data_IF_541676287917
#
_entry.id   IF_541676287917
#
_cell.length_a   1.000
_cell.length_b   1.000
_cell.length_c   1.000
_cell.angle_alpha   90.00
_cell.angle_beta   90.00
_cell.angle_gamma   90.00
#
_symmetry.space_group_name_H-M   'P 1'
#
loop_
_entity.id
_entity.type
_entity.pdbx_description
1 polymer ?
#
# COMPACT_ATOMS: atom_id res chain seq x y z
N UNK A 1 9.01 -32.53 -35.63
CA UNK A 1 8.04 -31.32 -36.25
C UNK A 1 7.07 -31.63 -36.86
N UNK A 2 6.09 -31.07 -36.46
CA UNK A 2 4.92 -30.80 -37.22
C UNK A 2 4.43 -29.64 -37.67
N UNK A 3 4.32 -28.93 -38.82
CA UNK A 3 3.84 -27.55 -39.21
C UNK A 3 2.36 -27.80 -39.29
N UNK A 4 1.50 -27.11 -38.32
CA UNK A 4 0.52 -27.06 -38.89
C UNK A 4 0.24 -25.21 -39.21
N UNK A 5 -0.28 -25.57 -40.40
CA UNK A 5 -0.91 -24.50 -40.92
C UNK A 5 -2.12 -23.78 -40.44
N UNK A 6 -2.60 -22.64 -39.61
CA UNK A 6 -3.84 -22.47 -39.54
C UNK A 6 -4.21 -20.98 -40.60
N UNK A 7 -5.33 -21.73 -41.65
CA UNK A 7 -5.64 -20.90 -42.36
C UNK A 7 -6.28 -19.66 -42.17
N UNK A 8 -6.19 -18.07 -42.60
CA UNK A 8 -6.92 -17.43 -42.42
C UNK A 8 -8.12 -17.31 -42.95
N UNK A 9 -9.76 -17.55 -42.65
CA UNK A 9 -10.49 -16.73 -43.71
C UNK A 9 -11.36 -15.47 -42.94
N UNK A 10 -11.16 -14.52 -43.49
CA UNK A 10 -12.10 -13.63 -43.63
C UNK A 10 -13.40 -14.23 -44.82
N UNK A 11 -14.34 -13.32 -43.86
CA UNK A 11 -15.73 -13.52 -44.61
C UNK A 11 -16.23 -11.95 -44.04
N UNK A 12 -16.49 -10.91 -45.27
CA UNK A 12 -17.14 -9.84 -44.84
C UNK A 12 -18.84 -10.24 -45.22
N UNK A 13 -19.55 -10.13 -44.58
CA UNK A 13 -21.22 -9.80 -44.74
C UNK A 13 -21.38 -8.32 -44.68
N UNK A 14 -21.34 -7.13 -45.27
CA UNK A 14 -22.27 -6.40 -45.46
C UNK A 14 -23.93 -6.43 -45.65
N UNK A 15 -24.63 -6.20 -44.63
CA UNK A 15 -25.94 -5.85 -45.26
C UNK A 15 -26.72 -4.26 -44.75
N UNK A 16 -26.87 -3.89 -45.73
CA UNK A 16 -27.42 -2.16 -45.57
C UNK A 16 -28.95 -2.41 -45.15
N UNK A 17 -29.35 -1.80 -44.47
CA UNK A 17 -30.87 -1.76 -44.24
C UNK A 17 -31.43 0.36 -43.77
N UNK A 18 -31.49 0.42 -45.23
CA UNK A 18 -32.37 1.84 -45.04
C UNK A 18 -33.64 1.54 -44.84
N UNK A 19 -34.51 2.54 -43.85
CA UNK A 19 -36.02 2.72 -44.21
C UNK A 19 -36.14 3.85 -43.67
N UNK A 20 -36.34 5.15 -44.76
CA UNK A 20 -36.58 6.49 -44.47
C UNK A 20 -38.41 5.99 -44.45
N UNK A 21 -38.71 6.94 -43.85
CA UNK A 21 -40.84 7.01 -43.40
C UNK A 21 -40.40 8.69 -42.67
N UNK A 22 -40.75 9.97 -43.56
CA UNK A 22 -40.91 11.28 -43.17
C UNK A 22 -42.51 11.46 -43.43
N UNK A 23 -43.23 11.98 -42.48
CA UNK A 23 -44.59 13.23 -42.40
C UNK A 23 -44.41 13.72 -41.23
N UNK A 24 -44.58 14.97 -41.80
CA UNK A 24 -44.90 16.06 -41.01
C UNK A 24 -46.57 16.27 -40.24
N UNK A 25 -47.07 16.61 -39.65
CA UNK A 25 -47.07 18.09 -39.29
C UNK A 25 -47.01 18.72 -37.58
N UNK A 26 -46.96 19.71 -37.24
CA UNK A 26 -47.08 20.65 -36.55
C UNK A 26 -47.92 20.13 -34.72
N UNK A 27 -47.58 20.40 -33.70
CA UNK A 27 -46.92 22.35 -33.16
C UNK A 27 -47.42 21.98 -31.58
N UNK A 28 -46.17 23.01 -31.65
CA UNK A 28 -46.22 23.77 -30.22
C UNK A 28 -46.34 22.91 -28.57
N UNK A 29 -44.82 23.45 -27.94
CA UNK A 29 -44.72 24.21 -26.60
C UNK A 29 -43.44 24.05 -25.66
N UNK A 30 -43.24 24.76 -25.40
CA UNK A 30 -42.22 24.93 -24.22
C UNK A 30 -40.85 24.18 -23.79
N UNK A 31 -39.99 25.16 -23.75
CA UNK A 31 -38.89 25.71 -22.43
C UNK A 31 -37.26 24.95 -22.77
N UNK A 32 -36.64 25.85 -23.11
CA UNK A 32 -35.33 25.97 -23.21
C UNK A 32 -34.82 25.42 -22.10
N UNK A 33 -33.99 24.64 -21.91
CA UNK A 33 -33.07 24.37 -20.83
C UNK A 33 -32.11 23.92 -21.28
N UNK A 34 -30.80 24.25 -21.74
CA UNK A 34 -29.32 24.05 -22.71
C UNK A 34 -29.07 23.50 -21.52
N UNK A 35 -28.71 22.26 -21.18
CA UNK A 35 -28.34 21.44 -20.07
C UNK A 35 -25.99 21.23 -20.82
N UNK A 36 -25.95 22.13 -20.38
CA UNK A 36 -24.05 22.03 -20.93
C UNK A 36 -23.70 20.50 -20.48
N UNK A 37 -23.64 19.55 -21.22
CA UNK A 37 -22.78 18.52 -21.20
C UNK A 37 -21.59 19.03 -21.21
N UNK A 38 -21.02 19.45 -19.74
CA UNK A 38 -19.41 19.33 -19.70
C UNK A 38 -18.71 17.80 -19.37
N UNK A 39 -18.37 17.44 -20.88
CA UNK A 39 -17.27 16.33 -20.83
C UNK A 39 -16.72 16.54 -19.92
N UNK A 40 -16.65 16.16 -18.80
CA UNK A 40 -15.60 15.86 -17.99
C UNK A 40 -15.30 15.04 -18.59
N UNK A 41 -13.54 15.26 -19.10
CA UNK A 41 -12.57 14.17 -19.39
C UNK A 41 -11.77 13.72 -18.09
N UNK A 42 -12.55 12.84 -17.31
CA UNK A 42 -11.32 12.01 -16.55
C UNK A 42 -10.25 12.21 -16.82
N UNK A 43 -9.34 12.60 -16.42
CA UNK A 43 -7.94 12.51 -16.73
C UNK A 43 -7.55 11.44 -15.80
N UNK A 44 -8.15 9.87 -15.93
CA UNK A 44 -7.36 8.65 -15.41
C UNK A 44 -6.03 8.99 -15.17
N UNK A 45 -5.48 9.63 -13.70
CA UNK A 45 -3.81 9.39 -13.62
C UNK A 45 -3.75 8.12 -13.94
N UNK A 46 -2.42 7.62 -13.90
CA UNK A 46 -2.16 6.83 -14.15
C UNK A 46 -2.29 5.97 -12.35
N UNK A 47 -2.89 4.94 -12.64
CA UNK A 47 -3.35 4.54 -11.04
C UNK A 47 -2.05 3.68 -10.82
N UNK A 48 -1.73 4.19 -9.79
CA UNK A 48 -0.71 3.63 -8.87
C UNK A 48 -0.96 1.67 -8.38
N UNK A 49 0.15 0.64 -7.97
CA UNK A 49 -0.36 -0.55 -7.91
C UNK A 49 -0.81 -0.92 -6.48
N UNK A 50 -1.02 -0.08 -5.82
CA UNK A 50 -1.76 0.08 -4.46
C UNK A 50 -3.49 0.10 -4.63
N UNK A 51 -3.72 0.98 -6.13
CA UNK A 51 -5.08 1.03 -6.84
C UNK A 51 -5.38 -0.05 -7.72
N UNK A 52 -4.68 -0.69 -8.36
CA UNK A 52 -5.14 -1.96 -9.17
C UNK A 52 -4.76 -2.94 -8.49
N UNK A 53 -3.82 -3.25 -7.95
CA UNK A 53 -4.21 -4.94 -6.89
C UNK A 53 -5.34 -5.07 -6.33
N UNK A 54 -6.34 -6.24 -6.83
CA UNK A 54 -7.63 -6.05 -6.05
C UNK A 54 -7.57 -6.39 -4.33
N UNK A 55 -6.44 -7.18 -3.70
CA UNK A 55 -7.05 -7.00 -2.31
C UNK A 55 -6.16 -5.60 -1.78
N UNK A 56 -5.27 -5.15 -1.88
CA UNK A 56 -4.82 -4.03 -1.28
C UNK A 56 -5.82 -2.94 -1.50
N UNK A 57 -6.50 -2.79 -2.74
CA UNK A 57 -7.55 -1.88 -3.26
C UNK A 57 -8.86 -1.94 -1.89
N UNK A 58 -8.50 -2.83 -1.67
CA UNK A 58 -9.96 -3.22 -0.56
C UNK A 58 -10.08 -2.76 0.93
N UNK A 59 -8.75 -2.49 1.24
CA UNK A 59 -7.80 -1.61 2.57
C UNK A 59 -8.03 0.11 2.16
N UNK A 60 -8.13 0.19 0.79
CA UNK A 60 -7.55 1.81 0.87
C UNK A 60 -9.28 2.49 0.76
N UNK A 61 -9.03 3.50 1.52
CA UNK A 61 -10.50 4.59 1.34
C UNK A 61 -10.76 5.24 0.38
N UNK A 62 -9.89 5.58 -0.41
CA UNK A 62 -10.29 6.16 -1.60
C UNK A 62 -9.65 5.68 -3.06
N UNK A 63 -9.62 6.13 -4.28
CA UNK A 63 -8.51 6.03 -5.59
C UNK A 63 -7.64 7.10 -5.76
N UNK A 64 -7.77 8.28 -4.70
CA UNK A 64 -7.20 9.54 -4.38
C UNK A 64 -5.94 9.22 -3.39
N UNK A 65 -4.97 9.29 -3.97
CA UNK A 65 -3.90 9.79 -2.76
C UNK A 65 -4.22 10.67 -1.94
N UNK A 66 -3.87 10.64 -0.45
CA UNK A 66 -4.13 11.02 0.48
C UNK A 66 -3.02 12.03 0.83
N UNK A 67 -1.60 11.55 0.28
CA UNK A 67 -0.48 12.56 0.21
C UNK A 67 0.04 11.76 -0.94
N UNK A 68 0.88 12.88 -1.65
CA UNK A 68 1.72 12.14 -2.80
C UNK A 68 2.70 11.55 -2.38
N UNK A 69 2.19 10.11 -3.38
CA UNK A 69 2.75 9.27 -3.30
C UNK A 69 2.24 7.93 -2.31
N UNK A 70 0.92 8.39 -1.19
CA UNK A 70 0.65 7.65 -0.27
C UNK A 70 -1.18 7.30 -0.53
N UNK A 71 -1.83 6.46 -0.26
CA UNK A 71 -2.69 6.56 -0.13
C UNK A 71 -3.20 6.10 1.52
N UNK A 72 -4.27 6.59 1.79
CA UNK A 72 -5.00 5.95 2.82
C UNK A 72 -5.57 4.88 3.30
N UNK A 73 -5.41 3.83 3.93
CA UNK A 73 -5.20 2.19 4.30
C UNK A 73 -6.27 2.31 5.55
N UNK A 74 -7.08 1.90 5.56
CA UNK A 74 -8.50 1.36 6.95
C UNK A 74 -7.91 -0.19 7.03
N UNK A 75 -7.40 -0.59 7.85
CA UNK A 75 -7.26 -2.14 8.06
C UNK A 75 -8.80 -2.94 8.71
N UNK A 76 -8.18 -4.24 8.52
CA UNK A 76 -10.10 -4.69 8.94
C UNK A 76 -10.30 -4.67 10.28
N UNK A 77 -9.53 -4.47 11.30
CA UNK A 77 -10.03 -4.61 12.68
C UNK A 77 -10.78 -2.93 12.73
N UNK A 78 -10.84 -1.89 11.60
CA UNK A 78 -11.68 -1.09 11.42
C UNK A 78 -10.66 -0.21 12.92
N UNK A 79 -10.20 -0.20 13.66
CA UNK A 79 -9.65 0.33 14.92
C UNK A 79 -8.35 1.21 14.47
N UNK A 80 -7.89 1.37 13.17
CA UNK A 80 -7.04 2.29 13.24
C UNK A 80 -6.68 2.85 11.83
N UNK A 81 -6.27 3.82 11.22
CA UNK A 81 -5.80 4.10 9.94
C UNK A 81 -4.42 4.44 9.83
N UNK A 82 -3.33 4.00 8.65
CA UNK A 82 -2.20 4.30 8.29
C UNK A 82 -2.42 4.79 6.64
N UNK A 83 -0.61 5.32 6.68
CA UNK A 83 -0.46 5.42 5.27
C UNK A 83 0.37 4.50 4.44
N UNK A 84 0.00 4.17 3.11
CA UNK A 84 0.54 2.97 2.53
C UNK A 84 0.87 3.86 1.30
N UNK A 85 2.29 3.10 0.87
CA UNK A 85 2.57 3.92 -0.22
C UNK A 85 1.96 3.56 -1.95
N UNK A 86 1.84 4.42 -2.50
CA UNK A 86 1.26 4.26 -3.79
C UNK A 86 1.76 2.79 -4.82
N UNK A 87 2.79 2.36 -4.43
CA UNK A 87 3.65 1.30 -4.92
C UNK A 87 3.35 -0.22 -4.03
N UNK A 88 2.90 0.22 -3.08
CA UNK A 88 2.78 -1.04 -2.24
C UNK A 88 1.64 -1.84 -2.82
N UNK A 89 1.99 -3.13 -2.31
CA UNK A 89 0.41 -4.12 -2.58
C UNK A 89 0.78 -5.04 -1.63
N UNK A 90 -0.21 -5.72 -1.12
CA UNK A 90 -0.68 -6.36 -0.11
C UNK A 90 -0.81 -7.82 -0.33
N UNK A 91 -0.37 -9.17 0.15
CA UNK A 91 -0.98 -10.23 -0.39
C UNK A 91 -1.95 -10.53 0.87
N UNK A 92 -3.17 -11.22 0.45
CA UNK A 92 -3.73 -12.13 1.11
C UNK A 92 -3.06 -12.92 2.13
N UNK A 93 -2.03 -13.69 1.93
CA UNK A 93 -1.16 -14.92 2.61
C UNK A 93 -0.73 -14.43 3.85
N UNK A 94 -0.39 -12.66 3.66
CA UNK A 94 0.43 -11.97 5.17
C UNK A 94 -0.80 -11.35 5.86
N UNK A 95 -1.61 -11.52 5.56
CA UNK A 95 -2.78 -10.76 6.76
C UNK A 95 -3.40 -11.78 7.24
N UNK A 96 -3.74 -11.39 8.98
CA UNK A 96 -3.75 -12.19 9.65
C UNK A 96 -4.50 -11.44 10.72
N UNK A 97 -6.06 -11.59 10.74
CA UNK A 97 -6.61 -10.49 12.12
C UNK A 97 -7.20 -11.99 12.97
N UNK A 98 -7.23 -11.44 14.18
CA UNK A 98 -8.03 -12.40 15.87
C UNK A 98 -8.99 -11.05 16.28
N UNK A 99 -10.44 -11.45 15.99
CA UNK A 99 -11.14 -11.06 16.88
C UNK A 99 -11.22 -9.01 15.98
N UNK A 100 -11.60 -8.13 16.90
CA UNK A 100 -11.25 -6.89 16.51
C UNK A 100 -10.51 -6.75 17.29
N UNK A 101 -9.56 -7.23 18.16
CA UNK A 101 -8.20 -6.82 19.34
C UNK A 101 -7.16 -6.79 18.52
N UNK A 102 -6.80 -7.87 17.56
CA UNK A 102 -5.31 -8.09 16.96
C UNK A 102 -5.77 -8.09 15.67
N UNK A 103 -4.47 -7.71 15.01
CA UNK A 103 -4.41 -8.20 13.41
C UNK A 103 -2.61 -7.83 12.91
N UNK A 104 -2.26 -8.86 11.87
CA UNK A 104 -0.99 -8.56 11.31
C UNK A 104 -0.99 -8.45 10.13
N UNK A 105 0.04 -7.72 9.43
CA UNK A 105 0.01 -7.58 8.27
C UNK A 105 1.21 -7.16 7.37
N UNK A 106 1.50 -7.65 6.41
CA UNK A 106 2.79 -7.16 5.43
C UNK A 106 2.56 -6.93 3.88
N UNK A 107 2.86 -5.33 4.22
CA UNK A 107 3.04 -5.17 2.47
C UNK A 107 4.21 -4.87 1.81
N UNK A 108 4.41 -4.53 0.49
CA UNK A 108 5.79 -4.34 -0.09
C UNK A 108 5.98 -4.09 -1.57
N UNK A 109 6.71 -3.02 -1.39
CA UNK A 109 7.69 -2.41 -3.29
C UNK A 109 8.56 -3.12 -3.56
N UNK A 110 8.27 -2.76 -4.98
CA UNK A 110 10.29 -2.30 -5.61
C UNK A 110 10.20 -1.22 -5.79
N UNK A 111 11.27 -0.43 -5.83
CA UNK A 111 12.15 0.65 -6.66
C UNK A 111 12.75 0.28 -7.62
N UNK A 112 12.08 -0.11 -9.20
CA UNK A 112 13.44 -0.66 -9.71
C UNK A 112 14.09 0.28 -10.31
N UNK A 113 14.08 1.75 -10.40
CA UNK A 113 14.92 2.61 -10.48
C UNK A 113 16.39 2.71 -9.22
N UNK A 114 16.20 2.76 -8.13
CA UNK A 114 16.86 2.22 -7.18
C UNK A 114 17.47 1.47 -6.73
N UNK A 115 16.75 0.34 -7.41
CA UNK A 115 17.28 -1.33 -6.72
C UNK A 115 17.08 -1.51 -5.55
N UNK A 116 15.85 -0.94 -5.04
CA UNK A 116 15.61 -1.36 -3.63
C UNK A 116 14.17 -2.06 -3.38
N UNK A 117 14.02 -3.07 -2.64
CA UNK A 117 13.09 -3.64 -1.93
C UNK A 117 12.84 -3.21 -1.00
N UNK A 118 11.53 -2.73 -0.52
CA UNK A 118 10.80 -2.51 0.90
C UNK A 118 9.90 -3.61 1.18
N UNK A 119 10.13 -3.63 2.72
CA UNK A 119 8.50 -4.33 3.26
C UNK A 119 8.46 -3.77 4.38
N UNK A 120 7.08 -3.67 4.91
CA UNK A 120 6.79 -3.21 5.96
C UNK A 120 5.79 -4.76 6.57
N UNK A 121 6.22 -4.44 8.01
CA UNK A 121 4.87 -5.63 8.22
C UNK A 121 4.85 -4.86 10.13
N UNK A 122 3.34 -5.30 10.33
CA UNK A 122 2.25 -4.40 11.46
C UNK A 122 2.22 -5.44 11.88
N UNK A 123 1.78 -5.42 13.36
CA UNK A 123 0.90 -5.52 14.50
C UNK A 123 0.28 -4.92 15.03
N UNK A 124 -1.18 -4.72 15.40
CA UNK A 124 -1.92 -3.76 15.95
C UNK A 124 -2.41 -4.91 17.12
N UNK A 125 -1.91 -4.33 18.18
CA UNK A 125 -3.07 -4.96 19.41
C UNK A 125 -3.76 -4.13 20.56
N UNK A 126 -5.33 -4.35 20.69
CA UNK A 126 -6.02 -3.81 21.92
C UNK A 126 -5.98 -4.15 23.01
N UNK A 127 -5.61 -4.11 24.21
CA UNK A 127 -5.84 -4.58 25.72
C UNK A 127 -4.04 -5.23 26.24
N UNK A 128 -3.25 -5.59 25.10
CA UNK A 128 -1.75 -6.02 25.28
C UNK A 128 -1.26 -4.19 25.41
N UNK A 129 -0.70 -4.38 27.21
CA UNK A 129 0.10 -3.40 27.62
C UNK A 129 1.21 -3.28 26.98
N UNK A 130 1.70 -1.82 26.47
CA UNK A 130 2.39 -1.49 26.35
C UNK A 130 3.85 -2.16 25.86
N UNK A 131 3.93 -2.45 27.51
CA UNK A 131 5.27 -3.07 27.81
C UNK A 131 5.63 -4.56 27.38
N UNK A 132 4.37 -4.92 27.24
CA UNK A 132 4.23 -6.22 26.74
C UNK A 132 4.45 -6.26 25.49
N UNK A 133 3.86 -5.50 24.53
CA UNK A 133 4.00 -5.40 23.04
C UNK A 133 5.42 -4.78 22.43
N UNK A 134 6.34 -3.69 23.25
CA UNK A 134 7.71 -3.38 22.96
C UNK A 134 8.93 -4.26 22.85
N UNK A 135 8.16 -5.28 24.42
CA UNK A 135 9.09 -6.53 24.41
C UNK A 135 8.62 -7.83 23.47
N UNK A 136 7.74 -7.86 23.06
CA UNK A 136 7.29 -8.64 22.03
C UNK A 136 8.06 -8.02 20.41
N UNK A 137 7.93 -6.74 20.36
CA UNK A 137 8.65 -6.42 19.47
C UNK A 137 10.37 -6.38 19.37
N UNK A 138 10.93 -6.40 20.31
CA UNK A 138 12.41 -6.10 20.63
C UNK A 138 12.94 -8.01 20.32
N UNK A 139 11.74 -8.61 20.88
CA UNK A 139 12.27 -10.16 20.59
C UNK A 139 12.33 -10.46 19.72
N UNK A 140 10.99 -10.21 19.04
CA UNK A 140 10.38 -10.76 17.33
C UNK A 140 11.97 -10.26 16.69
N UNK A 141 12.48 -9.12 16.82
CA UNK A 141 13.44 -8.54 15.72
C UNK A 141 14.78 -9.10 16.15
N UNK A 142 15.11 -9.49 17.41
CA UNK A 142 16.23 -9.55 17.97
C UNK A 142 17.02 -8.36 18.58
N UNK A 143 16.56 -7.45 18.68
CA UNK A 143 16.92 -5.74 18.28
C UNK A 143 17.84 -5.73 19.71
N UNK A 144 18.88 -5.55 20.28
CA UNK A 144 19.89 -5.52 20.66
C UNK A 144 20.14 -3.86 21.40
N UNK A 145 19.72 -3.13 20.56
CA UNK A 145 19.82 -1.53 20.55
C UNK A 145 18.84 -0.89 21.80
N UNK A 146 18.92 0.34 21.84
CA UNK A 146 18.09 0.83 23.02
C UNK A 146 16.81 1.87 21.94
N UNK A 147 15.55 1.80 22.08
CA UNK A 147 14.80 2.53 21.68
C UNK A 147 14.57 4.13 22.19
N UNK A 148 14.74 4.82 21.16
CA UNK A 148 14.83 6.44 21.16
C UNK A 148 12.67 6.42 21.46
N UNK A 149 13.23 6.99 22.58
CA UNK A 149 11.56 7.83 22.93
C UNK A 149 11.08 9.02 22.37
N UNK A 150 9.79 9.39 21.88
CA UNK A 150 9.29 10.71 21.87
C UNK A 150 7.80 10.30 21.42
N UNK A 151 7.21 11.68 21.68
CA UNK A 151 5.36 11.57 21.84
C UNK A 151 5.04 12.68 20.93
N UNK A 152 3.79 12.92 20.62
CA UNK A 152 2.91 14.04 20.33
C UNK A 152 1.47 14.14 21.06
N UNK A 153 0.80 14.67 20.52
CA UNK A 153 -0.48 15.21 21.80
C UNK A 153 -1.20 13.78 21.44
N UNK A 154 -0.87 12.91 20.24
CA UNK A 154 -2.24 11.52 20.85
C UNK A 154 -1.30 10.31 20.71
N UNK A 155 0.01 10.54 20.60
CA UNK A 155 0.64 9.01 20.24
C UNK A 155 1.91 8.98 21.33
N UNK A 156 2.94 7.69 21.92
CA UNK A 156 3.93 7.69 22.21
C UNK A 156 4.86 7.12 21.12
N UNK A 157 6.11 7.44 20.99
CA UNK A 157 6.96 6.12 19.42
C UNK A 157 7.85 6.00 20.72
N UNK A 158 8.30 4.75 20.08
CA UNK A 158 9.54 4.03 20.34
C UNK A 158 10.32 3.66 18.78
N UNK A 159 11.03 4.01 18.88
CA UNK A 159 11.90 3.90 17.70
C UNK A 159 13.53 3.59 17.57
N UNK A 160 13.69 2.32 16.80
CA UNK A 160 14.85 1.68 16.94
C UNK A 160 15.47 1.62 15.26
N UNK A 161 16.38 1.41 15.04
CA UNK A 161 16.97 0.50 13.84
C UNK A 161 18.20 -0.46 13.82
N UNK A 162 18.24 -1.18 12.75
CA UNK A 162 19.29 -2.15 13.12
C UNK A 162 19.44 -3.24 11.51
N UNK A 163 20.54 -3.45 11.51
CA UNK A 163 21.18 -3.93 10.20
C UNK A 163 21.58 -5.45 10.32
N UNK A 164 20.60 -6.38 10.06
CA UNK A 164 20.99 -7.59 9.97
C UNK A 164 21.73 -8.18 8.34
N UNK A 165 22.05 -9.41 8.60
CA UNK A 165 22.77 -9.90 7.78
C UNK A 165 22.38 -11.07 6.85
N UNK A 166 21.50 -11.44 5.84
CA UNK A 166 20.95 -12.53 5.10
C UNK A 166 22.07 -13.08 4.15
N UNK A 167 21.87 -14.37 4.52
CA UNK A 167 22.90 -15.45 3.32
C UNK A 167 23.00 -15.29 1.95
N UNK A 168 23.39 -14.88 1.21
CA UNK A 168 23.27 -14.55 -0.31
C UNK A 168 23.20 -16.58 -1.12
N UNK A 169 22.96 -16.89 -2.17
CA UNK A 169 22.75 -18.38 -2.44
C UNK A 169 23.65 -19.65 -2.35
N UNK A 170 24.77 -19.07 -1.70
CA UNK A 170 25.78 -19.71 -1.15
C UNK A 170 26.36 -19.76 0.54
N UNK A 171 25.34 -18.85 1.13
CA UNK A 171 25.90 -18.46 1.96
C UNK A 171 27.43 -17.80 1.98
N UNK A 172 27.91 -17.49 1.48
CA UNK A 172 29.21 -16.91 1.14
C UNK A 172 29.32 -14.94 0.76
N UNK A 173 28.11 -15.06 0.88
CA UNK A 173 27.54 -13.35 -0.19
C UNK A 173 26.81 -12.99 1.43
N UNK A 174 26.97 -12.24 1.52
CA UNK A 174 26.02 -11.41 2.63
C UNK A 174 25.33 -10.41 2.57
N UNK A 175 23.76 -10.09 2.67
CA UNK A 175 23.28 -9.12 2.08
C UNK A 175 22.85 -8.08 3.28
N UNK A 176 23.12 -7.00 3.61
CA UNK A 176 22.32 -6.09 4.09
C UNK A 176 21.39 -5.74 4.50
N UNK A 177 20.36 -5.89 5.42
CA UNK A 177 19.12 -5.87 5.64
C UNK A 177 19.03 -4.82 6.68
N UNK A 178 18.38 -3.67 5.98
CA UNK A 178 18.45 -2.40 6.89
C UNK A 178 16.61 -2.52 7.58
N UNK A 179 16.71 -2.45 9.00
CA UNK A 179 15.22 -2.55 9.60
C UNK A 179 15.30 -1.26 10.55
N UNK A 180 14.07 -0.97 10.20
CA UNK A 180 13.27 0.49 11.24
C UNK A 180 12.20 -0.22 11.71
N UNK A 181 12.36 0.38 13.20
CA UNK A 181 11.24 -0.56 13.58
C UNK A 181 10.70 1.01 14.33
N UNK A 182 9.22 0.89 14.90
CA UNK A 182 8.49 1.65 15.23
C UNK A 182 7.17 0.92 16.32
N UNK A 183 7.68 1.34 17.62
CA UNK A 183 6.23 1.07 18.55
C UNK A 183 5.51 2.13 18.85
N UNK A 184 4.34 2.35 18.25
CA UNK A 184 3.16 3.24 18.73
C UNK A 184 1.94 2.90 19.73
N UNK A 185 1.90 3.52 20.76
CA UNK A 185 1.14 3.78 21.59
C UNK A 185 0.13 5.10 21.62
N UNK A 186 -1.24 4.43 21.81
CA UNK A 186 -2.37 5.53 21.82
C UNK A 186 -2.45 6.17 23.21
N UNK A 187 -2.43 7.36 23.10
CA UNK A 187 -2.42 7.90 24.75
C UNK A 187 -4.21 7.95 25.42
N UNK A 188 -5.25 7.63 24.44
CA UNK A 188 -6.22 7.63 24.97
C UNK A 188 -6.42 6.37 25.40
N UNK A 189 -6.17 5.16 25.06
CA UNK A 189 -6.54 4.07 25.04
C UNK A 189 -5.60 2.77 24.95
N UNK A 190 -6.30 1.73 25.29
CA UNK A 190 -4.51 0.50 25.29
C UNK A 190 -4.11 -0.09 23.74
N UNK A 191 -4.66 1.05 22.84
CA UNK A 191 -3.99 0.26 21.35
C UNK A 191 -2.82 0.51 21.22
N UNK A 192 -2.35 -0.61 20.33
CA UNK A 192 -0.71 -0.35 20.08
C UNK A 192 -0.50 -0.54 18.95
N UNK A 193 0.84 -0.29 18.03
CA UNK A 193 1.02 -0.47 16.60
C UNK A 193 2.23 -0.86 16.75
N UNK A 194 2.80 -2.05 16.26
CA UNK A 194 4.54 -2.52 15.89
C UNK A 194 4.49 -1.94 14.38
N UNK A 195 5.17 -1.47 13.91
CA UNK A 195 6.00 -1.21 12.60
C UNK A 195 7.07 -2.04 12.35
N UNK A 196 7.06 -2.75 11.52
CA UNK A 196 8.89 -2.81 10.85
C UNK A 196 9.01 -3.12 9.32
N UNK A 197 10.11 -1.82 9.07
CA UNK A 197 10.44 -1.28 8.38
C UNK A 197 11.63 -1.57 7.39
N UNK A 198 11.41 -2.96 6.59
CA UNK A 198 12.76 -3.30 6.32
C UNK A 198 13.06 -2.89 4.43
N UNK A 199 14.06 -3.31 3.99
CA UNK A 199 14.77 -2.86 2.71
C UNK A 199 16.26 -2.97 2.43
N UNK A 200 16.30 -3.38 1.25
CA UNK A 200 17.83 -4.14 0.97
C UNK A 200 17.93 -3.91 -0.74
N UNK A 201 18.87 -3.99 -1.41
CA UNK A 201 19.16 -4.23 -2.63
C UNK A 201 18.38 -5.03 -3.34
N UNK A 202 17.13 -5.20 -4.21
CA UNK A 202 16.41 -5.86 -4.68
C UNK A 202 17.02 -6.92 -5.54
N UNK A 203 17.82 -6.44 -6.61
CA UNK A 203 19.34 -7.21 -7.19
C UNK A 203 20.50 -7.22 -6.24
N UNK A 204 20.82 -7.92 -5.54
CA UNK A 204 22.12 -7.70 -4.71
C UNK A 204 23.39 -7.96 -5.21
N UNK A 205 23.33 -8.26 -6.46
CA UNK A 205 24.51 -8.16 -7.41
C UNK A 205 25.00 -6.67 -8.01
N UNK A 206 24.43 -5.54 -7.86
CA UNK A 206 24.35 -4.32 -7.91
C UNK A 206 24.38 -3.63 -7.32
N UNK A 207 25.34 -2.67 -7.04
CA UNK A 207 25.19 -1.61 -6.21
C UNK A 207 23.86 -0.60 -6.11
N UNK A 208 23.12 -0.93 -4.81
CA UNK A 208 21.93 0.24 -4.46
C UNK A 208 22.61 1.05 -3.47
N UNK A 209 21.63 1.90 -3.15
CA UNK A 209 22.18 3.32 -1.98
C UNK A 209 20.71 2.63 -0.97
N UNK A 210 20.47 1.68 -0.47
CA UNK A 210 20.03 1.49 0.85
C UNK A 210 19.53 1.55 1.92
N UNK A 211 21.04 2.73 2.42
CA UNK A 211 20.80 3.41 3.57
C UNK A 211 21.31 4.97 3.34
N UNK A 212 19.66 5.10 3.43
CA UNK A 212 19.44 7.14 2.80
C UNK A 212 18.65 7.57 4.49
N UNK A 213 18.76 8.71 4.18
CA UNK A 213 18.12 9.18 5.11
C UNK A 213 16.77 9.68 3.99
N UNK A 214 16.70 9.48 3.07
CA UNK A 214 14.82 9.59 2.46
C UNK A 214 14.28 8.43 2.83
N UNK A 215 15.25 7.38 2.72
CA UNK A 215 14.32 6.02 3.54
C UNK A 215 13.71 5.86 4.80
N UNK A 216 14.64 6.29 5.70
CA UNK A 216 14.18 6.97 7.30
C UNK A 216 13.06 7.71 7.60
N UNK A 217 12.95 9.05 5.93
CA UNK A 217 11.83 9.77 6.30
C UNK A 217 11.02 9.31 5.52
N UNK A 218 11.08 8.55 4.96
CA UNK A 218 9.74 7.82 4.37
C UNK A 218 9.34 7.08 5.28
N UNK A 219 9.89 6.09 6.07
CA UNK A 219 9.29 5.36 7.41
C UNK A 219 8.54 6.29 8.09
N UNK A 220 9.07 7.05 8.67
CA UNK A 220 8.46 8.25 9.43
C UNK A 220 7.43 9.14 9.01
N UNK A 221 6.71 9.09 8.00
CA UNK A 221 5.61 9.32 7.00
C UNK A 221 4.46 8.46 7.26
N UNK A 222 4.85 7.14 7.11
CA UNK A 222 3.90 6.15 7.27
C UNK A 222 3.77 6.06 9.04
N UNK A 223 4.98 5.83 9.64
CA UNK A 223 4.99 6.27 11.59
C UNK A 223 4.00 7.19 11.69
N UNK A 224 3.79 8.37 11.25
CA UNK A 224 3.07 9.85 11.46
C UNK A 224 1.80 9.97 11.55
N UNK A 225 1.56 8.66 10.08
CA UNK A 225 0.38 8.76 9.69
C UNK A 225 -0.96 8.12 10.59
N UNK A 226 -0.06 7.19 11.43
CA UNK A 226 -1.42 6.25 12.32
C UNK A 226 -2.03 7.40 13.08
N UNK A 227 -3.95 6.89 12.80
CA UNK A 227 -4.61 7.11 13.80
C UNK A 227 -5.09 5.83 14.39
N UNK A 228 -5.15 6.27 15.22
CA UNK A 228 -5.96 5.25 16.36
C UNK A 228 -7.67 6.07 16.13
N UNK A 229 -8.41 4.86 16.21
CA UNK A 229 -10.37 5.21 16.74
C UNK A 229 -10.49 4.84 17.98
N UNK A 230 -11.25 5.69 18.37
CA UNK A 230 -11.81 5.62 19.42
C UNK A 230 -12.73 4.39 19.79
#
# INVERSE_FOLDING_TARGET
MKKRHVFCSAIMILLLGACTGMKEEEKNTNSAAEKETTAQTDVVAPQHEAVQDHYTRTFLVSDQETEDGFYEMRTWTDAYSLWIPASATLDETYYMKRDDGWEQFLYSWIDEEANISYGVQGQFEDGEGAESGLRQLTRYMKFEGDYEKSEDDHHKYYYGNAVTEVGGKDGKEKVPVYSYLAFIEDKESDKTLSLIYEHNCSDWTNTCKADTKEIENHFWKIVKSVKFDN
#
